data_IF_534025975307
#
_entry.id   IF_534025975307
#
_cell.length_a   1.000
_cell.length_b   1.000
_cell.length_c   1.000
_cell.angle_alpha   90.00
_cell.angle_beta   90.00
_cell.angle_gamma   90.00
#
_symmetry.space_group_name_H-M   'P 1'
#
loop_
_entity.id
_entity.type
_entity.pdbx_description
1 polymer ?
#
# COMPACT_ATOMS: atom_id res chain seq x y z
N UNK A 1 25.97 -20.15 -70.13
CA UNK A 1 25.10 -19.57 -69.35
C UNK A 1 25.33 -19.43 -67.83
N UNK A 2 24.87 -18.64 -67.00
CA UNK A 2 24.58 -17.58 -66.02
C UNK A 2 25.23 -18.43 -65.08
N UNK A 3 26.42 -17.79 -64.35
CA UNK A 3 26.14 -18.14 -62.60
C UNK A 3 27.05 -16.36 -62.45
N UNK A 4 25.98 -15.90 -61.52
CA UNK A 4 25.99 -14.52 -60.76
C UNK A 4 25.92 -15.16 -59.49
N UNK A 5 27.02 -14.51 -58.56
CA UNK A 5 26.99 -14.26 -57.23
C UNK A 5 27.80 -13.58 -56.61
N UNK A 6 27.42 -12.46 -56.65
CA UNK A 6 27.05 -12.07 -55.21
C UNK A 6 28.21 -11.81 -54.38
N UNK A 7 28.88 -10.93 -54.34
CA UNK A 7 29.49 -10.33 -52.70
C UNK A 7 28.29 -10.08 -51.52
N UNK A 8 28.73 -11.19 -50.67
CA UNK A 8 27.90 -11.17 -49.10
C UNK A 8 29.36 -10.14 -48.40
N UNK A 9 28.78 -8.85 -48.69
CA UNK A 9 28.82 -8.12 -46.91
C UNK A 9 28.62 -8.90 -45.75
N UNK A 10 30.06 -9.30 -44.80
CA UNK A 10 29.42 -9.97 -43.65
C UNK A 10 29.58 -8.69 -42.98
N UNK A 11 28.68 -8.72 -42.58
CA UNK A 11 27.92 -7.88 -41.15
C UNK A 11 28.25 -8.79 -40.34
N UNK A 12 29.26 -7.86 -39.35
CA UNK A 12 29.45 -7.82 -37.92
C UNK A 12 28.33 -8.31 -37.52
N UNK A 13 27.90 -9.89 -36.63
CA UNK A 13 27.11 -9.41 -35.56
C UNK A 13 27.71 -9.00 -34.25
N UNK A 14 27.97 -7.97 -34.43
CA UNK A 14 27.95 -7.39 -32.93
C UNK A 14 27.06 -8.37 -31.36
N UNK A 15 27.13 -9.36 -31.19
CA UNK A 15 25.91 -10.23 -30.05
C UNK A 15 26.57 -9.34 -29.30
N UNK A 16 25.82 -7.86 -28.94
CA UNK A 16 25.22 -7.49 -27.76
C UNK A 16 24.19 -8.94 -27.24
N UNK A 17 24.76 -9.35 -26.16
CA UNK A 17 24.48 -10.29 -24.92
C UNK A 17 22.93 -9.23 -24.42
N UNK A 18 21.59 -9.19 -25.21
CA UNK A 18 20.71 -8.22 -24.11
C UNK A 18 20.26 -9.86 -23.69
N UNK A 19 20.87 -9.15 -22.47
CA UNK A 19 20.17 -9.62 -20.70
C UNK A 19 18.33 -9.48 -20.81
N UNK A 20 17.96 -10.45 -21.09
CA UNK A 20 16.00 -9.43 -20.98
C UNK A 20 15.68 -9.61 -19.55
N UNK A 21 15.73 -8.33 -19.15
CA UNK A 21 15.37 -7.64 -17.99
C UNK A 21 14.25 -7.75 -17.84
N UNK A 22 13.12 -8.77 -17.45
CA UNK A 22 11.46 -8.97 -18.09
C UNK A 22 11.07 -8.65 -16.64
N UNK A 23 10.01 -7.85 -16.42
CA UNK A 23 8.80 -7.80 -15.91
C UNK A 23 8.50 -8.96 -15.22
N UNK A 24 7.66 -9.43 -14.46
CA UNK A 24 7.25 -11.06 -13.87
C UNK A 24 5.66 -9.88 -13.01
N UNK A 25 4.59 -10.55 -13.70
CA UNK A 25 3.35 -10.33 -13.40
C UNK A 25 2.54 -11.57 -13.24
N UNK A 26 2.38 -11.86 -11.68
CA UNK A 26 1.55 -13.31 -11.67
C UNK A 26 0.15 -13.01 -11.08
N UNK A 27 -1.10 -13.34 -11.48
CA UNK A 27 -2.72 -13.26 -10.99
C UNK A 27 -3.32 -14.83 -10.61
N UNK A 28 -3.46 -14.59 -9.77
CA UNK A 28 -4.30 -15.96 -9.41
C UNK A 28 -5.46 -15.34 -9.08
N UNK A 29 -6.83 -16.40 -9.70
CA UNK A 29 -8.27 -16.13 -8.69
C UNK A 29 -8.65 -17.39 -8.44
N UNK A 30 -9.10 -17.60 -7.45
CA UNK A 30 -9.81 -18.58 -7.30
C UNK A 30 -11.49 -18.48 -6.94
N UNK A 31 -12.08 -18.17 -7.66
CA UNK A 31 -13.62 -18.35 -7.17
C UNK A 31 -14.32 -19.19 -6.56
N UNK A 32 -14.40 -18.89 -4.67
CA UNK A 32 -14.76 -19.87 -4.26
C UNK A 32 -16.43 -20.63 -4.66
N UNK A 33 -16.16 -21.41 -5.19
CA UNK A 33 -17.52 -22.15 -5.22
C UNK A 33 -17.95 -22.80 -4.89
N UNK A 34 -19.50 -22.49 -4.17
CA UNK A 34 -20.67 -23.39 -3.38
C UNK A 34 -21.71 -22.32 -3.87
N UNK A 35 -22.60 -22.39 -4.30
CA UNK A 35 -24.31 -22.23 -4.68
C UNK A 35 -24.82 -20.73 -4.49
N UNK A 36 -24.22 -19.50 -4.81
CA UNK A 36 -24.65 -18.18 -4.81
C UNK A 36 -23.98 -17.45 -6.02
N UNK A 37 -24.96 -16.56 -6.50
CA UNK A 37 -24.14 -15.83 -7.85
C UNK A 37 -22.88 -15.39 -7.69
N UNK A 38 -22.18 -16.04 -8.74
CA UNK A 38 -20.72 -15.77 -8.72
C UNK A 38 -20.87 -14.61 -9.67
N UNK A 39 -20.18 -13.59 -8.65
CA UNK A 39 -19.75 -12.19 -9.47
C UNK A 39 -18.31 -12.27 -9.67
N UNK A 40 -17.90 -12.18 -10.26
CA UNK A 40 -16.63 -12.29 -11.04
C UNK A 40 -15.19 -11.71 -10.35
N UNK A 41 -14.17 -11.79 -9.89
CA UNK A 41 -13.24 -11.21 -9.46
C UNK A 41 -12.12 -10.52 -10.86
N UNK A 42 -11.60 -9.54 -10.36
CA UNK A 42 -11.39 -8.35 -11.56
C UNK A 42 -9.78 -8.64 -10.86
N UNK A 43 -8.66 -8.64 -11.54
CA UNK A 43 -7.70 -8.30 -11.80
C UNK A 43 -7.12 -7.92 -12.17
N UNK A 44 -6.03 -6.76 -12.49
CA UNK A 44 -4.90 -6.17 -13.60
C UNK A 44 -3.65 -6.38 -12.87
N UNK A 45 -2.59 -6.36 -13.90
CA UNK A 45 -1.26 -5.87 -13.20
C UNK A 45 -0.76 -4.78 -14.55
N UNK A 46 -0.59 -3.92 -14.53
CA UNK A 46 0.63 -3.37 -15.47
C UNK A 46 1.90 -2.82 -15.26
N UNK A 47 2.94 -3.34 -15.84
CA UNK A 47 4.32 -2.76 -15.88
C UNK A 47 4.75 -2.05 -16.75
N UNK A 48 5.60 -1.18 -16.56
CA UNK A 48 6.28 -0.35 -17.28
C UNK A 48 7.70 -0.29 -16.50
N UNK A 49 8.51 -0.42 -17.45
CA UNK A 49 10.46 -0.19 -16.94
C UNK A 49 10.61 -2.09 -16.98
N UNK A 50 11.58 -2.25 -15.80
CA UNK A 50 12.00 -3.29 -16.13
C UNK A 50 12.50 -4.39 -14.44
N UNK A 51 12.52 -5.19 -14.49
CA UNK A 51 12.42 -6.67 -13.12
C UNK A 51 11.16 -6.05 -12.21
N UNK A 52 10.22 -5.43 -12.87
CA UNK A 52 8.96 -5.16 -11.73
C UNK A 52 8.16 -6.40 -11.69
N UNK A 53 8.03 -6.64 -10.07
CA UNK A 53 7.47 -7.91 -9.36
C UNK A 53 5.96 -7.67 -9.61
N UNK A 54 4.84 -7.92 -9.77
CA UNK A 54 3.41 -7.78 -9.54
C UNK A 54 3.00 -9.23 -8.81
N UNK A 55 1.98 -9.56 -8.15
CA UNK A 55 1.57 -10.60 -7.77
C UNK A 55 0.02 -9.87 -7.06
N UNK A 56 -0.71 -10.51 -7.32
CA UNK A 56 -2.11 -10.49 -7.14
C UNK A 56 -3.00 -11.94 -6.68
N UNK A 57 -3.46 -12.23 -6.15
CA UNK A 57 -4.11 -13.47 -5.10
C UNK A 57 -5.05 -13.06 -4.85
N UNK A 58 -6.35 -13.36 -5.45
CA UNK A 58 -7.75 -13.11 -4.75
C UNK A 58 -8.41 -14.57 -4.63
N UNK A 59 -8.95 -14.97 -3.63
CA UNK A 59 -9.61 -15.67 -2.91
C UNK A 59 -10.77 -15.21 -2.86
N UNK A 60 -12.54 -15.15 -3.47
CA UNK A 60 -13.45 -15.05 -2.91
C UNK A 60 -14.74 -14.54 -4.29
N UNK A 61 -15.34 -13.51 -4.09
CA UNK A 61 -16.48 -13.61 -5.13
C UNK A 61 -16.59 -11.75 -5.07
N UNK A 62 -16.60 -11.06 -6.53
CA UNK A 62 -16.61 -9.89 -6.48
C UNK A 62 -15.04 -8.85 -5.83
N UNK A 63 -14.33 -9.25 -6.07
CA UNK A 63 -13.19 -8.33 -5.26
C UNK A 63 -12.65 -8.05 -6.47
N UNK A 64 -11.73 -6.53 -6.41
CA UNK A 64 -11.55 -5.98 -7.42
C UNK A 64 -9.81 -5.58 -7.07
N UNK A 65 -8.62 -6.35 -7.79
CA UNK A 65 -7.40 -6.10 -7.31
C UNK A 65 -6.93 -5.16 -8.70
N UNK A 66 -6.40 -4.37 -8.49
CA UNK A 66 -5.55 -3.09 -9.98
C UNK A 66 -3.88 -3.28 -9.14
N UNK A 67 -2.91 -3.16 -9.52
CA UNK A 67 -1.94 -2.71 -9.08
C UNK A 67 -0.96 -2.25 -10.83
N UNK A 68 -0.28 -1.02 -10.46
CA UNK A 68 0.26 -0.24 -11.45
C UNK A 68 1.83 -0.27 -11.05
N UNK A 69 2.68 -0.46 -12.19
CA UNK A 69 4.06 -0.01 -11.79
C UNK A 69 4.78 0.22 -12.72
N UNK A 70 5.67 1.70 -12.15
CA UNK A 70 6.29 2.16 -13.43
C UNK A 70 7.90 2.91 -13.19
N UNK A 71 8.45 2.00 -13.55
CA UNK A 71 10.19 2.15 -13.53
C UNK A 71 10.98 1.16 -13.33
N UNK A 72 11.95 0.66 -12.00
CA UNK A 72 12.67 -0.54 -12.01
C UNK A 72 12.29 -1.20 -10.91
N UNK A 73 12.82 -2.53 -11.18
CA UNK A 73 12.59 -3.23 -9.51
C UNK A 73 11.72 -2.90 -8.22
N UNK A 74 10.45 -2.23 -8.36
CA UNK A 74 9.37 -2.06 -7.85
C UNK A 74 8.74 -3.88 -7.72
N UNK A 75 7.95 -3.95 -6.55
CA UNK A 75 7.73 -4.99 -6.11
C UNK A 75 6.14 -4.34 -5.15
N UNK A 76 5.06 -5.27 -5.85
CA UNK A 76 3.70 -5.35 -5.33
C UNK A 76 2.69 -6.76 -5.18
N UNK A 77 2.61 -6.85 -3.78
CA UNK A 77 1.52 -8.03 -3.57
C UNK A 77 0.51 -7.63 -3.15
N UNK A 78 -0.52 -8.04 -4.06
CA UNK A 78 -2.28 -7.91 -3.26
C UNK A 78 -2.58 -9.48 -2.73
N UNK A 79 -3.53 -9.62 -1.81
CA UNK A 79 -3.90 -11.20 -1.52
C UNK A 79 -5.67 -10.65 -0.88
N UNK A 80 -6.44 -10.91 -1.04
CA UNK A 80 -7.81 -10.92 -1.15
C UNK A 80 -8.10 -12.28 -0.60
N UNK A 81 -9.02 -12.25 0.69
CA UNK A 81 -9.89 -13.52 0.86
C UNK A 81 -10.80 -13.10 1.64
N UNK A 82 -11.82 -12.97 0.29
CA UNK A 82 -13.28 -12.44 0.94
C UNK A 82 -14.14 -11.77 -0.39
N UNK A 83 -14.98 -11.75 0.14
CA UNK A 83 -16.13 -10.86 -1.02
C UNK A 83 -16.30 -9.18 -0.86
N UNK A 84 -16.46 -8.69 -2.10
CA UNK A 84 -16.26 -7.46 -2.33
C UNK A 84 -15.04 -6.50 -2.00
N UNK A 85 -14.40 -7.27 -1.73
CA UNK A 85 -12.77 -6.48 -1.52
C UNK A 85 -12.60 -5.55 -2.55
N UNK A 86 -11.44 -4.47 -2.29
CA UNK A 86 -10.66 -3.39 -3.19
C UNK A 86 -9.65 -3.12 -2.85
N UNK A 87 -8.28 -3.64 -3.74
CA UNK A 87 -7.28 -2.87 -3.75
C UNK A 87 -6.93 -1.70 -4.73
N UNK A 88 -5.71 -0.67 -4.75
CA UNK A 88 -5.95 -0.20 -5.57
C UNK A 88 -4.44 -0.16 -5.12
N UNK A 89 -3.14 -0.67 -6.03
CA UNK A 89 -1.71 -0.15 -5.70
C UNK A 89 -0.97 0.59 -6.93
N UNK A 90 -0.24 1.51 -6.82
CA UNK A 90 0.47 2.78 -7.65
C UNK A 90 2.06 2.98 -7.45
N UNK A 91 3.06 2.49 -8.37
CA UNK A 91 4.37 2.69 -7.67
C UNK A 91 4.74 3.47 -8.92
N UNK A 92 5.54 4.51 -8.62
CA UNK A 92 6.40 4.61 -9.58
C UNK A 92 7.73 5.57 -9.35
N UNK A 93 8.73 4.89 -9.82
CA UNK A 93 10.33 4.97 -9.35
C UNK A 93 11.15 3.81 -8.95
N UNK A 94 11.88 3.83 -8.53
CA UNK A 94 13.06 2.72 -8.44
C UNK A 94 12.45 2.09 -6.75
N UNK A 95 12.49 0.58 -6.96
CA UNK A 95 12.64 -0.34 -5.68
C UNK A 95 11.75 -0.02 -4.78
N UNK A 96 10.87 0.99 -4.87
CA UNK A 96 9.46 0.81 -4.22
C UNK A 96 8.98 -0.42 -4.04
N UNK A 97 8.20 -0.97 -2.33
CA UNK A 97 7.75 -2.29 -2.14
C UNK A 97 6.24 -1.96 -1.24
N UNK A 98 5.20 -2.22 -2.35
CA UNK A 98 3.79 -2.54 -1.81
C UNK A 98 3.58 -3.73 -1.22
N UNK A 99 2.34 -3.58 0.06
CA UNK A 99 1.68 -4.84 0.26
C UNK A 99 0.44 -4.50 0.96
N UNK A 100 -0.89 -5.45 -0.01
CA UNK A 100 -2.30 -4.94 0.86
C UNK A 100 -2.56 -6.23 0.57
N UNK A 101 -3.27 -6.52 1.83
CA UNK A 101 -4.04 -7.56 2.88
C UNK A 101 -5.05 -7.62 3.30
N UNK A 102 -6.17 -8.29 2.27
CA UNK A 102 -7.62 -8.23 3.34
C UNK A 102 -8.36 -9.43 3.37
N UNK A 103 -7.92 -10.15 4.72
CA UNK A 103 -8.61 -11.60 5.24
C UNK A 103 -10.03 -11.73 5.64
N UNK A 104 -10.39 -13.08 5.29
CA UNK A 104 -12.15 -13.22 6.03
C UNK A 104 -12.56 -12.69 7.01
N UNK A 105 -13.89 -11.84 6.54
CA UNK A 105 -14.15 -11.15 7.55
C UNK A 105 -14.55 -9.62 7.26
N UNK A 106 -13.57 -9.36 6.06
CA UNK A 106 -13.44 -8.11 5.33
C UNK A 106 -14.01 -8.13 4.78
N UNK A 107 -15.52 -7.86 4.87
CA UNK A 107 -16.42 -7.58 3.29
C UNK A 107 -16.40 -5.79 3.23
N UNK A 108 -16.48 -5.75 1.42
CA UNK A 108 -16.65 -4.14 1.30
C UNK A 108 -15.56 -3.30 1.62
N UNK A 109 -14.54 -3.98 2.02
CA UNK A 109 -12.99 -3.32 2.54
C UNK A 109 -12.42 -2.85 1.26
N UNK A 110 -11.23 -1.49 1.47
CA UNK A 110 -10.82 -0.88 0.34
C UNK A 110 -9.36 -0.96 1.16
N UNK A 111 -8.53 -0.99 0.07
CA UNK A 111 -7.28 -0.44 0.34
C UNK A 111 -6.11 0.59 -0.76
N UNK A 112 -5.78 1.57 -0.43
CA UNK A 112 -5.38 2.39 -1.87
C UNK A 112 -3.63 2.28 -1.29
N UNK A 113 -2.82 1.90 -2.02
CA UNK A 113 -1.60 2.46 -1.76
C UNK A 113 -0.79 3.19 -3.07
N UNK A 114 -0.36 4.55 -2.75
CA UNK A 114 0.58 5.18 -3.60
C UNK A 114 1.67 5.19 -3.46
N UNK A 115 3.07 4.92 -4.11
CA UNK A 115 3.98 5.73 -3.52
C UNK A 115 5.02 5.87 -5.34
N UNK A 116 5.56 7.37 -4.77
CA UNK A 116 6.16 7.73 -5.93
C UNK A 116 7.67 8.22 -5.38
N UNK A 117 8.47 7.81 -5.68
CA UNK A 117 9.94 8.32 -5.59
C UNK A 117 10.99 6.62 -5.71
N UNK A 118 11.78 6.80 -4.69
CA UNK A 118 12.62 5.39 -4.78
C UNK A 118 12.85 5.29 -3.17
N UNK A 119 13.05 3.64 -3.15
CA UNK A 119 12.98 2.55 -2.41
C UNK A 119 12.13 2.72 -1.00
N UNK A 120 10.89 3.50 -1.20
CA UNK A 120 9.68 3.35 -0.29
C UNK A 120 9.08 2.08 -0.41
N UNK A 121 8.21 1.76 0.88
CA UNK A 121 7.71 0.76 1.56
C UNK A 121 6.30 1.37 2.15
N UNK A 122 5.24 0.61 1.72
CA UNK A 122 3.87 1.00 2.01
C UNK A 122 3.33 -0.89 2.29
N UNK A 123 2.50 -1.28 3.99
CA UNK A 123 2.04 -2.46 3.76
C UNK A 123 0.63 -1.79 4.67
N UNK A 124 -0.25 -2.92 3.55
CA UNK A 124 -1.70 -2.53 4.41
C UNK A 124 -2.24 -4.15 5.05
N UNK A 125 -2.93 -4.11 5.72
CA UNK A 125 -3.56 -5.17 6.64
C UNK A 125 -4.94 -5.38 7.36
N UNK A 126 -5.88 -5.39 6.14
CA UNK A 126 -7.07 -5.31 6.92
C UNK A 126 -7.75 -6.55 7.41
N UNK A 127 -8.11 -6.91 8.71
CA UNK A 127 -8.75 -8.17 9.23
C UNK A 127 -10.34 -8.00 9.71
N UNK A 128 -10.79 -8.92 9.39
CA UNK A 128 -12.01 -8.95 10.07
C UNK A 128 -12.97 -8.21 10.58
N UNK A 129 -13.31 -7.60 9.44
CA UNK A 129 -14.43 -6.23 9.90
C UNK A 129 -15.49 -5.56 8.09
N UNK A 130 -16.18 -4.96 8.38
CA UNK A 130 -17.04 -4.61 7.21
C UNK A 130 -16.64 -3.01 6.52
N UNK A 131 -16.52 -2.71 5.41
CA UNK A 131 -16.45 -1.77 4.85
C UNK A 131 -15.28 -0.76 5.84
N UNK A 132 -14.01 -1.51 5.76
CA UNK A 132 -12.47 -0.92 6.13
C UNK A 132 -11.99 0.27 5.10
N UNK A 133 -11.68 0.70 5.13
CA UNK A 133 -10.72 1.69 4.06
C UNK A 133 -9.14 2.27 5.16
N UNK A 134 -8.18 1.96 4.23
CA UNK A 134 -6.84 2.31 4.52
C UNK A 134 -6.43 3.05 2.97
N UNK A 135 -6.20 4.25 3.01
CA UNK A 135 -5.54 5.16 2.33
C UNK A 135 -3.91 5.46 2.56
N UNK A 136 -2.78 4.79 1.74
CA UNK A 136 -1.54 5.75 2.33
C UNK A 136 -0.41 6.11 1.05
N UNK A 137 -0.26 6.97 1.12
CA UNK A 137 0.17 7.70 0.11
C UNK A 137 1.76 8.27 0.89
N UNK A 138 2.86 7.80 -0.77
CA UNK A 138 4.38 8.77 -0.03
C UNK A 138 4.99 9.31 -1.30
N UNK A 139 5.01 10.15 -1.18
CA UNK A 139 6.09 11.15 -1.66
C UNK A 139 7.46 11.22 -1.66
N UNK A 140 8.75 11.13 -2.14
CA UNK A 140 9.98 10.95 -1.88
C UNK A 140 10.72 9.91 -1.91
N UNK A 141 11.76 9.60 -1.00
CA UNK A 141 12.71 8.79 -0.99
C UNK A 141 12.58 8.11 0.40
N UNK A 142 12.95 6.78 0.29
CA UNK A 142 12.79 6.38 1.63
C UNK A 142 11.67 6.02 2.69
N UNK A 143 10.77 6.40 2.30
CA UNK A 143 9.16 6.44 3.18
C UNK A 143 8.77 5.22 3.83
N UNK A 144 8.56 4.92 4.73
CA UNK A 144 7.46 3.41 5.25
C UNK A 144 6.32 3.74 5.87
N UNK A 145 5.03 3.64 5.22
CA UNK A 145 3.57 3.73 5.88
C UNK A 145 3.55 2.02 5.97
N UNK A 146 2.39 1.74 7.26
CA UNK A 146 1.82 0.89 7.39
C UNK A 146 0.66 1.27 8.34
N UNK A 147 -0.28 0.15 7.79
CA UNK A 147 -1.63 0.50 8.28
C UNK A 147 -2.29 -1.12 8.87
N UNK A 148 -3.00 -1.17 10.28
CA UNK A 148 -3.33 -2.62 10.72
C UNK A 148 -5.00 -1.87 10.98
N UNK A 149 -5.74 -2.91 10.27
CA UNK A 149 -7.11 -2.48 10.79
C UNK A 149 -7.78 -4.14 11.05
N UNK A 150 -7.87 -4.27 11.96
CA UNK A 150 -8.33 -4.97 12.59
C UNK A 150 -9.82 -5.34 14.06
N UNK A 151 -10.64 -6.32 13.08
CA UNK A 151 -12.12 -6.04 13.72
C UNK A 151 -13.09 -4.70 13.50
N UNK A 152 -14.01 -4.59 13.84
CA UNK A 152 -14.53 -3.02 13.78
C UNK A 152 -15.52 -3.12 12.10
N UNK A 153 -15.89 -2.22 12.20
CA UNK A 153 -16.79 -1.41 10.72
C UNK A 153 -16.25 0.02 10.31
N UNK A 154 -16.54 0.08 8.96
CA UNK A 154 -16.61 1.61 8.73
C UNK A 154 -14.69 2.23 9.38
N UNK A 155 -13.88 1.42 9.68
CA UNK A 155 -12.82 2.34 9.76
C UNK A 155 -11.75 2.77 8.53
N UNK A 156 -11.55 3.89 9.08
CA UNK A 156 -10.53 4.78 7.94
C UNK A 156 -9.42 5.35 8.86
N UNK A 157 -8.20 4.39 7.78
CA UNK A 157 -7.16 4.91 8.21
C UNK A 157 -6.25 5.52 7.11
N UNK A 158 -5.43 6.81 7.02
CA UNK A 158 -5.04 7.46 6.03
C UNK A 158 -3.52 8.04 6.89
N UNK A 159 -2.62 7.55 5.63
CA UNK A 159 -0.87 7.95 6.13
C UNK A 159 -0.78 8.80 4.91
N UNK A 160 0.32 10.10 5.38
CA UNK A 160 0.33 10.74 3.68
C UNK A 160 1.83 11.25 4.47
N UNK A 161 2.48 10.92 3.80
CA UNK A 161 4.24 10.97 3.88
C UNK A 161 4.43 12.21 2.64
N UNK A 162 5.36 13.09 2.99
CA UNK A 162 6.06 14.05 1.71
C UNK A 162 7.50 14.24 2.23
N UNK A 163 8.48 14.06 2.13
CA UNK A 163 10.30 14.27 2.15
C UNK A 163 10.77 12.79 2.19
N UNK A 164 11.81 12.49 2.90
CA UNK A 164 12.75 11.51 3.19
C UNK A 164 12.66 10.63 4.45
N UNK A 165 12.86 9.46 4.12
CA UNK A 165 12.88 9.03 5.68
C UNK A 165 12.07 9.01 6.76
N UNK A 166 10.85 8.78 6.13
CA UNK A 166 9.59 8.98 6.88
C UNK A 166 9.31 7.95 7.34
N UNK A 167 8.55 7.75 8.63
CA UNK A 167 8.02 6.57 9.01
C UNK A 167 6.62 7.27 9.89
N UNK A 168 5.38 6.30 9.06
CA UNK A 168 4.21 6.01 9.53
C UNK A 168 4.18 4.79 10.06
N UNK A 169 2.94 4.56 11.38
CA UNK A 169 2.22 3.43 11.44
C UNK A 169 1.42 3.87 12.50
N UNK A 170 -0.06 2.91 11.52
CA UNK A 170 -1.17 3.32 12.51
C UNK A 170 -1.88 1.81 12.61
N UNK A 171 -2.29 1.68 14.11
CA UNK A 171 -3.28 0.29 14.33
C UNK A 171 -4.89 0.61 15.00
N UNK A 172 -5.57 0.48 14.20
CA UNK A 172 -6.82 0.39 14.44
C UNK A 172 -7.53 -0.79 14.82
N UNK A 173 -8.04 -1.10 16.23
CA UNK A 173 -8.34 -2.11 16.78
C UNK A 173 -10.19 -2.25 17.43
N UNK A 174 -10.93 -3.02 16.52
CA UNK A 174 -12.02 -3.01 16.98
C UNK A 174 -13.15 -2.07 16.49
N UNK A 175 -14.20 -1.71 17.13
CA UNK A 175 -14.97 -0.23 17.05
C UNK A 175 -15.58 0.35 15.34
N UNK A 176 -16.97 0.59 15.72
CA UNK A 176 -17.36 1.23 14.54
C UNK A 176 -16.90 2.75 13.60
N UNK A 177 -16.36 3.24 12.81
CA UNK A 177 -16.50 4.42 12.90
C UNK A 177 -15.08 4.88 13.57
N UNK A 178 -14.24 4.26 13.59
CA UNK A 178 -12.50 4.91 13.98
C UNK A 178 -11.72 5.59 12.90
N UNK A 179 -11.69 6.39 12.79
CA UNK A 179 -10.89 7.92 11.64
C UNK A 179 -9.56 7.97 12.56
N UNK A 180 -8.43 7.73 11.72
CA UNK A 180 -7.07 7.79 12.02
C UNK A 180 -6.64 8.61 11.12
N UNK A 181 -5.37 9.54 10.97
CA UNK A 181 -5.09 10.41 9.93
C UNK A 181 -3.86 10.84 10.14
N UNK A 182 -2.54 10.30 9.61
CA UNK A 182 -1.31 10.58 10.09
C UNK A 182 -0.53 11.58 8.80
N UNK A 183 0.13 12.62 9.04
CA UNK A 183 1.10 13.50 7.68
C UNK A 183 1.98 14.07 8.18
N UNK A 184 2.54 13.24 7.58
CA UNK A 184 4.29 14.08 7.52
C UNK A 184 4.90 14.59 6.78
N UNK A 185 5.24 16.00 7.07
CA UNK A 185 6.38 16.85 5.64
C UNK A 185 7.38 16.90 6.13
N UNK A 186 8.43 16.93 5.85
CA UNK A 186 9.84 17.23 6.20
C UNK A 186 10.48 15.81 5.89
N UNK A 187 11.67 15.56 6.56
CA UNK A 187 12.64 14.14 6.64
C UNK A 187 12.48 13.73 7.99
N UNK A 188 13.05 12.23 7.63
CA UNK A 188 13.17 11.37 9.13
C UNK A 188 12.13 12.08 10.23
N UNK A 189 10.69 11.82 9.81
CA UNK A 189 9.59 11.92 11.02
C UNK A 189 9.01 10.65 11.49
N UNK A 190 8.93 10.36 12.63
CA UNK A 190 8.23 8.83 12.96
C UNK A 190 6.67 9.56 13.44
N UNK A 191 5.73 8.91 13.27
CA UNK A 191 4.43 8.72 13.96
C UNK A 191 4.24 7.56 13.90
N UNK A 192 3.39 7.13 14.89
CA UNK A 192 2.71 5.87 15.32
C UNK A 192 1.54 6.70 15.99
N UNK A 193 0.59 6.00 15.80
CA UNK A 193 -1.07 5.33 16.33
C UNK A 193 -1.73 4.57 16.65
N UNK A 194 -2.03 4.35 17.77
CA UNK A 194 -2.94 3.46 18.05
C UNK A 194 -4.61 3.42 18.56
N UNK A 195 -4.91 3.02 17.77
CA UNK A 195 -6.48 3.07 18.21
C UNK A 195 -7.23 1.64 18.49
N UNK A 196 -7.42 1.77 20.50
CA UNK A 196 -8.27 0.16 20.71
C UNK A 196 -9.44 0.44 22.15
N UNK A 197 -10.11 0.73 20.90
CA UNK A 197 -11.98 0.90 21.21
C UNK A 197 -12.94 0.49 20.60
N UNK A 198 -14.13 0.55 20.99
CA UNK A 198 -15.55 0.13 21.05
C UNK A 198 -15.82 1.74 20.65
N UNK A 199 -15.88 2.20 18.86
CA UNK A 199 -16.28 3.19 18.49
C UNK A 199 -15.92 4.92 18.62
N UNK A 200 -16.24 5.17 17.37
CA UNK A 200 -15.71 6.77 17.12
C UNK A 200 -14.46 7.71 17.04
N UNK A 201 -13.53 7.00 17.43
CA UNK A 201 -12.51 7.74 17.79
C UNK A 201 -11.85 8.27 16.44
N UNK A 202 -11.45 9.43 16.95
CA UNK A 202 -10.65 10.24 15.60
C UNK A 202 -9.40 10.93 16.70
N UNK A 203 -8.14 10.17 15.85
CA UNK A 203 -6.73 10.64 15.97
C UNK A 203 -5.75 11.01 14.83
N UNK A 204 -5.36 12.22 15.11
CA UNK A 204 -4.87 13.34 13.81
C UNK A 204 -3.60 13.54 14.63
N UNK A 205 -2.33 12.78 13.49
CA UNK A 205 -1.44 13.79 13.87
C UNK A 205 -0.68 14.11 12.89
N UNK A 206 0.16 14.77 12.97
CA UNK A 206 0.30 16.13 11.71
C UNK A 206 1.79 16.83 12.48
N UNK A 207 3.08 16.16 11.39
CA UNK A 207 4.52 16.26 11.95
C UNK A 207 5.28 17.32 10.49
N UNK A 208 5.14 18.05 10.57
CA UNK A 208 6.31 19.44 9.39
C UNK A 208 7.46 19.41 10.41
N UNK A 209 8.31 19.63 9.56
CA UNK A 209 10.19 19.59 9.26
C UNK A 209 10.62 18.11 9.91
N UNK A 210 11.86 18.25 10.42
CA UNK A 210 12.79 16.80 10.13
C UNK A 210 12.53 16.16 11.63
N UNK A 211 13.02 15.05 11.65
CA UNK A 211 13.21 14.12 13.25
C UNK A 211 12.63 14.46 13.93
N UNK A 212 10.80 14.57 13.56
CA UNK A 212 9.62 14.98 15.20
C UNK A 212 9.49 13.54 15.15
N UNK A 213 9.08 12.95 16.25
CA UNK A 213 8.22 11.89 16.54
C UNK A 213 7.11 12.02 16.92
N UNK A 214 6.09 11.60 17.00
CA UNK A 214 4.87 11.40 17.63
C UNK A 214 4.49 10.10 17.63
N UNK A 215 3.54 10.07 18.93
CA UNK A 215 2.75 9.09 19.58
C UNK A 215 1.50 9.10 20.53
N UNK A 216 0.46 8.81 19.38
CA UNK A 216 -1.24 9.10 19.68
C UNK A 216 -1.16 7.78 20.47
N UNK A 217 -2.26 7.49 21.56
CA UNK A 217 -2.84 6.29 21.94
C UNK A 217 -4.36 6.66 22.10
N UNK A 218 -4.88 6.06 21.87
CA UNK A 218 -6.69 6.48 22.35
C UNK A 218 -7.23 4.95 22.27
N UNK A 219 -7.72 5.10 23.63
CA UNK A 219 -8.39 4.17 24.67
C UNK A 219 -9.58 4.31 24.92
N UNK A 220 -10.82 3.30 24.28
CA UNK A 220 -12.20 3.65 24.43
C UNK A 220 -12.75 4.17 23.97
N UNK A 221 -14.20 4.67 24.03
CA UNK A 221 -15.38 5.54 23.40
C UNK A 221 -15.16 6.63 22.89
N UNK A 222 -15.29 7.20 21.47
CA UNK A 222 -15.71 8.72 21.45
C UNK A 222 -14.21 9.35 21.28
N UNK A 223 -12.97 9.02 21.85
CA UNK A 223 -11.98 9.83 21.97
C UNK A 223 -11.72 10.38 20.56
N UNK A 224 -11.31 11.96 21.07
CA UNK A 224 -10.52 12.69 20.10
C UNK A 224 -9.54 13.40 20.37
N UNK A 225 -8.11 13.15 19.79
CA UNK A 225 -7.00 13.38 20.07
C UNK A 225 -6.30 13.77 18.98
N UNK A 226 -5.53 15.05 19.05
CA UNK A 226 -4.73 15.68 17.53
C UNK A 226 -3.94 16.03 18.29
N UNK A 227 -2.39 15.91 17.41
CA UNK A 227 -1.29 15.95 17.67
C UNK A 227 -0.55 16.70 16.52
N UNK A 228 -0.50 17.74 16.93
CA UNK A 228 0.43 18.83 15.75
C UNK A 228 2.52 19.29 16.18
N UNK A 229 2.67 18.70 15.81
CA UNK A 229 4.71 18.99 15.90
C UNK A 229 5.05 19.81 14.69
N UNK A 230 5.44 21.25 15.02
CA UNK A 230 6.76 22.24 13.56
C UNK A 230 7.94 21.87 14.75
N UNK A 231 9.03 22.16 13.49
CA UNK A 231 10.14 21.89 13.50
C UNK A 231 11.27 20.83 13.96
N UNK A 232 12.54 21.13 14.31
CA UNK A 232 13.17 19.95 14.46
C UNK A 232 13.49 19.03 15.93
N UNK A 233 13.39 17.95 15.74
CA UNK A 233 13.41 16.99 16.84
C UNK A 233 12.64 16.48 18.11
N UNK A 234 11.11 17.36 17.59
CA UNK A 234 10.24 17.71 18.61
C UNK A 234 9.86 15.98 18.77
N UNK A 235 9.56 15.91 20.68
CA UNK A 235 9.00 14.78 20.61
C UNK A 235 7.50 14.59 21.42
N UNK A 236 6.93 13.89 21.09
CA UNK A 236 5.18 14.01 21.77
C UNK A 236 4.48 12.88 22.10
N UNK A 237 4.09 12.86 22.94
CA UNK A 237 3.29 11.38 23.03
C UNK A 237 1.52 12.04 23.91
N UNK A 238 0.79 11.79 22.74
CA UNK A 238 -1.16 11.80 23.32
C UNK A 238 -1.65 10.11 23.88
N UNK A 239 -1.52 10.04 24.99
CA UNK A 239 -2.38 8.83 25.95
C UNK A 239 -3.86 9.43 26.32
N UNK A 240 -4.87 8.98 25.49
CA UNK A 240 -6.16 9.45 25.89
C UNK A 240 -6.78 7.74 25.97
N UNK A 241 -7.62 7.80 27.55
CA UNK A 241 -8.43 6.96 27.89
C UNK A 241 -9.71 7.60 28.52
N UNK A 242 -10.47 6.61 28.12
CA UNK A 242 -11.95 6.84 28.71
C UNK A 242 -12.88 5.50 28.48
#
# INVERSE_FOLDING_TARGET
MKKVNFCICAMLLVGASVVAQSNVANVTQNNAVQGVFNVANTSNITQTGKSNIGSIDVNGNGSSAYLVQTGNTNAATVAQVGNGLSVYQTQVGLQNTASATQNTGASSSSSTQLQSGNNNLVASLQTSGTGNASSQMQVGNSNSASTTQTGGSYGTATQSQSGNFNTATSVQKGGSGNYLSQTQTGDANIASTLQQGVGSNTGVSTQMGSLNKSTLEQNGFGNYAQLAQKGFGNLSTVIQAQ
#
